data_IF_525338223052
#
_entry.id   IF_525338223052
#
_cell.length_a   1.000
_cell.length_b   1.000
_cell.length_c   1.000
_cell.angle_alpha   90.00
_cell.angle_beta   90.00
_cell.angle_gamma   90.00
#
_symmetry.space_group_name_H-M   'P 1'
#
loop_
_entity.id
_entity.type
_entity.pdbx_description
1 polymer ?
#
# COMPACT_ATOMS: atom_id res chain seq x y z
N UNK A 1 11.25 -12.05 0.28
CA UNK A 1 10.63 -12.87 -0.18
C UNK A 1 9.10 -12.52 -0.47
N UNK A 2 8.00 -11.35 0.75
CA UNK A 2 7.22 -10.86 0.25
C UNK A 2 6.33 -9.97 -1.29
N UNK A 3 6.82 -8.85 -1.52
CA UNK A 3 6.70 -7.94 -2.86
C UNK A 3 6.35 -9.10 -3.77
N UNK A 4 6.75 -9.52 -4.41
CA UNK A 4 6.68 -10.47 -5.32
C UNK A 4 5.46 -11.07 -5.18
N UNK A 5 5.29 -11.83 -4.09
CA UNK A 5 4.53 -12.48 -4.03
C UNK A 5 3.07 -12.05 -3.89
N UNK A 6 2.85 -10.73 -3.61
CA UNK A 6 1.25 -9.67 -3.29
C UNK A 6 1.38 -9.38 -5.12
N UNK A 7 2.07 -8.98 -5.34
CA UNK A 7 2.32 -8.30 -7.16
C UNK A 7 1.87 -9.53 -7.87
N UNK A 8 2.47 -10.74 -7.70
CA UNK A 8 1.21 -11.97 -8.50
C UNK A 8 0.27 -12.24 -8.25
N UNK A 9 -0.39 -12.03 -6.90
CA UNK A 9 -1.80 -12.29 -6.50
C UNK A 9 -2.57 -11.15 -7.22
N UNK A 10 -2.34 -9.72 -6.87
CA UNK A 10 -2.66 -8.97 -7.52
C UNK A 10 -2.90 -8.80 -9.03
N UNK A 11 -2.07 -9.20 -9.80
CA UNK A 11 -1.65 -9.07 -11.52
C UNK A 11 -1.73 -10.25 -12.09
N UNK A 12 -1.89 -11.77 -11.40
CA UNK A 12 -2.00 -12.99 -12.19
C UNK A 12 -0.81 -12.99 -12.97
N UNK A 13 0.25 -12.12 -12.40
CA UNK A 13 1.77 -12.60 -13.63
C UNK A 13 2.95 -12.81 -12.25
N UNK A 14 3.66 -13.27 -13.14
CA UNK A 14 4.84 -13.61 -12.83
C UNK A 14 5.91 -12.48 -12.16
N UNK A 15 7.05 -12.38 -11.45
CA UNK A 15 7.52 -11.43 -11.57
C UNK A 15 8.80 -11.15 -12.78
N UNK A 16 8.64 -11.65 -13.60
CA UNK A 16 9.19 -11.13 -14.80
C UNK A 16 8.30 -10.22 -15.66
N UNK A 17 7.19 -10.30 -15.53
CA UNK A 17 5.79 -9.64 -16.11
C UNK A 17 5.79 -8.43 -15.28
N UNK A 18 5.70 -8.71 -13.99
CA UNK A 18 5.18 -7.51 -13.25
C UNK A 18 6.19 -6.87 -13.10
N UNK A 19 7.57 -7.38 -12.85
CA UNK A 19 8.63 -6.13 -12.77
C UNK A 19 9.14 -5.91 -10.78
N UNK A 20 8.46 -6.83 -10.33
CA UNK A 20 8.73 -6.46 -8.39
C UNK A 20 9.26 -8.01 -8.74
N UNK A 21 10.73 -7.23 -7.57
CA UNK A 21 11.36 -8.83 -6.99
C UNK A 21 11.86 -8.74 -5.71
N UNK A 22 11.80 -7.70 -5.02
CA UNK A 22 12.00 -7.56 -3.70
C UNK A 22 11.42 -5.96 -3.30
N UNK A 23 11.60 -6.01 -1.57
CA UNK A 23 11.28 -4.58 -1.59
C UNK A 23 11.64 -3.71 -1.65
N UNK A 24 13.33 -3.56 -1.72
CA UNK A 24 14.37 -2.67 -2.46
C UNK A 24 14.72 -2.67 -3.73
N UNK A 25 15.37 -1.50 -5.12
CA UNK A 25 15.69 -1.94 -5.80
C UNK A 25 16.65 -0.48 -6.03
N UNK A 26 17.61 -0.78 -7.11
CA UNK A 26 18.71 0.25 -7.04
C UNK A 26 17.87 1.18 -7.98
N UNK A 27 18.81 2.32 -7.89
CA UNK A 27 18.54 3.69 -8.44
C UNK A 27 19.52 3.65 -9.36
N UNK A 28 18.41 4.04 -10.64
CA UNK A 28 19.71 3.80 -12.23
C UNK A 28 20.86 4.59 -11.34
N UNK A 29 22.10 4.03 -12.27
CA UNK A 29 23.38 5.04 -12.26
C UNK A 29 23.93 4.92 -10.72
N UNK A 30 23.24 4.70 -9.59
CA UNK A 30 23.65 5.32 -7.97
C UNK A 30 23.78 3.38 -7.52
N UNK A 31 24.63 3.65 -6.31
CA UNK A 31 24.47 2.86 -5.43
C UNK A 31 23.31 2.83 -4.32
N UNK A 32 22.21 4.21 -4.41
CA UNK A 32 21.53 4.19 -3.58
C UNK A 32 20.18 3.01 -3.95
N UNK A 33 19.60 2.79 -2.84
CA UNK A 33 18.30 1.54 -3.06
C UNK A 33 16.85 2.92 -2.72
N UNK A 34 16.02 2.02 -3.27
CA UNK A 34 14.70 2.61 -3.24
C UNK A 34 13.97 2.16 -2.91
N UNK A 35 12.68 1.92 -2.29
CA UNK A 35 11.65 1.21 -1.53
C UNK A 35 10.61 1.03 -2.55
N UNK A 36 10.50 -0.16 -2.59
CA UNK A 36 9.45 -0.75 -3.87
C UNK A 36 8.19 -0.51 -3.55
N UNK A 37 7.52 0.14 -4.46
CA UNK A 37 5.87 0.33 -4.12
C UNK A 37 4.99 -0.24 -5.10
N UNK A 38 3.77 -0.09 -5.26
CA UNK A 38 2.82 -0.24 -6.00
C UNK A 38 2.77 0.64 -7.61
N UNK A 39 3.21 1.26 -7.50
CA UNK A 39 3.68 2.48 -8.49
C UNK A 39 4.94 1.45 -9.36
N UNK A 40 5.90 1.21 -8.90
CA UNK A 40 6.79 -0.16 -9.78
C UNK A 40 5.95 -1.23 -10.67
N UNK A 41 5.06 -1.47 -10.59
CA UNK A 41 4.14 -2.84 -10.56
C UNK A 41 3.97 -2.55 -12.28
N UNK A 42 4.33 -3.54 -13.05
CA UNK A 42 4.01 -3.50 -14.16
C UNK A 42 2.96 -4.27 -14.41
N UNK A 43 1.50 -3.92 -15.08
CA UNK A 43 0.34 -4.68 -15.26
C UNK A 43 -0.72 -4.52 -14.49
N UNK A 44 -1.96 -5.16 -15.35
CA UNK A 44 -3.66 -4.37 -14.80
C UNK A 44 -3.67 -5.23 -13.43
N UNK A 45 -4.33 -4.48 -12.26
CA UNK A 45 -4.36 -5.22 -10.86
C UNK A 45 -5.86 -5.65 -11.28
N UNK A 46 -6.90 -7.10 -10.64
CA UNK A 46 -7.62 -7.28 -11.03
C UNK A 46 -9.01 -6.35 -10.33
N UNK A 47 -8.52 -5.87 -9.31
CA UNK A 47 -9.37 -4.48 -9.07
C UNK A 47 -9.92 -3.17 -10.28
N UNK A 48 -8.76 -2.96 -10.79
CA UNK A 48 -8.76 -1.79 -12.39
C UNK A 48 -9.84 -2.59 -13.05
N UNK A 49 -9.72 -3.99 -13.87
CA UNK A 49 -10.17 -4.34 -14.61
C UNK A 49 -12.18 -4.67 -13.62
N UNK A 50 -12.15 -4.98 -12.77
CA UNK A 50 -13.64 -5.38 -12.04
C UNK A 50 -13.88 -3.87 -12.05
N UNK A 51 -13.09 -2.67 -11.93
CA UNK A 51 -13.59 -1.19 -11.87
C UNK A 51 -14.24 -1.09 -13.13
N UNK A 52 -13.27 -1.01 -13.67
CA UNK A 52 -13.44 -0.94 -15.80
C UNK A 52 -15.03 -1.75 -16.47
N UNK A 53 -15.45 -2.50 -15.64
CA UNK A 53 -16.34 -3.67 -15.95
C UNK A 53 -17.82 -2.93 -14.93
N UNK A 54 -17.68 -1.71 -14.45
CA UNK A 54 -18.77 -1.10 -13.42
C UNK A 54 -18.71 -2.19 -12.04
N UNK A 55 -17.99 -2.67 -11.57
CA UNK A 55 -17.88 -3.71 -10.49
C UNK A 55 -17.35 -2.41 -9.78
N UNK A 56 -18.03 -2.42 -8.39
CA UNK A 56 -18.02 -1.86 -6.98
C UNK A 56 -16.80 -2.89 -6.32
N UNK A 57 -15.68 -1.73 -5.52
CA UNK A 57 -14.24 -2.76 -5.36
C UNK A 57 -13.59 -1.99 -4.10
N UNK A 58 -13.70 -2.53 -2.70
CA UNK A 58 -12.88 -1.93 -1.94
C UNK A 58 -11.61 -2.61 -1.37
N UNK A 59 -10.38 -1.82 -1.92
CA UNK A 59 -9.15 -2.57 -1.21
C UNK A 59 -8.48 -1.64 -0.11
N UNK A 60 -8.04 -2.57 1.23
CA UNK A 60 -7.94 -2.00 2.09
C UNK A 60 -6.47 -2.51 2.71
N UNK A 61 -5.55 -1.93 2.76
CA UNK A 61 -3.93 -2.29 3.53
C UNK A 61 -3.39 -3.52 2.41
N UNK A 62 -4.02 -3.81 1.51
CA UNK A 62 -3.17 -4.09 0.86
C UNK A 62 -1.98 -3.91 -0.05
N UNK A 63 -0.72 -4.71 0.70
CA UNK A 63 0.77 -4.36 0.11
C UNK A 63 0.93 -4.07 -1.44
N UNK A 64 1.89 -3.15 -1.81
CA UNK A 64 1.83 -3.08 -3.27
C UNK A 64 1.34 -2.12 -3.58
N UNK A 65 0.61 -1.46 -3.09
CA UNK A 65 -0.91 -0.32 -3.88
C UNK A 65 -0.29 1.48 -3.80
N UNK A 66 0.87 1.44 -3.20
CA UNK A 66 1.12 3.28 -3.05
C UNK A 66 1.64 3.43 -4.25
N UNK A 67 1.38 4.45 -5.23
CA UNK A 67 -0.14 5.40 -4.23
C UNK A 67 -1.29 5.17 -5.31
N UNK A 68 -2.22 5.27 -4.47
CA UNK A 68 -3.40 4.38 -4.29
C UNK A 68 -3.97 4.79 -5.84
N UNK A 69 -4.78 3.41 -6.58
CA UNK A 69 -4.95 4.05 -7.79
C UNK A 69 -6.68 4.23 -7.64
N UNK A 70 -7.38 5.17 -9.12
CA UNK A 70 -8.43 5.23 -8.88
C UNK A 70 -9.10 4.07 -9.20
N UNK A 71 -10.48 3.49 -8.32
CA UNK A 71 -11.01 2.41 -8.51
C UNK A 71 -12.85 2.79 -8.35
N UNK A 72 -14.03 1.89 -8.64
CA UNK A 72 -15.06 2.21 -8.44
C UNK A 72 -15.36 2.14 -7.07
N UNK A 73 -15.00 2.79 -6.39
CA UNK A 73 -15.26 2.47 -4.97
C UNK A 73 -13.98 3.33 -4.20
N UNK A 74 -12.77 2.15 -3.17
CA UNK A 74 -12.16 3.15 -2.43
C UNK A 74 -11.25 2.06 -2.54
N UNK A 75 -9.96 2.69 -2.37
CA UNK A 75 -8.79 1.86 -2.28
C UNK A 75 -7.80 2.81 -1.16
N UNK A 76 -7.78 2.01 0.17
CA UNK A 76 -6.71 2.54 1.16
C UNK A 76 -4.69 1.89 0.72
N UNK A 77 -4.11 2.54 0.30
CA UNK A 77 -2.74 1.63 0.25
C UNK A 77 -2.37 1.18 1.97
N UNK A 78 -1.40 -0.20 0.98
CA UNK A 78 -1.01 -0.92 2.33
C UNK A 78 0.74 -0.32 2.74
N UNK A 79 1.28 -0.68 3.51
CA UNK A 79 2.19 -0.60 4.46
C UNK A 79 3.03 0.14 3.33
N UNK A 80 3.55 -0.02 1.84
CA UNK A 80 4.48 0.93 0.97
C UNK A 80 4.17 2.31 0.90
N UNK A 81 3.05 2.68 1.95
CA UNK A 81 3.07 3.82 1.41
C UNK A 81 3.91 4.64 2.56
N UNK A 82 4.20 6.29 2.31
CA UNK A 82 5.49 6.78 2.82
C UNK A 82 5.13 7.10 4.17
N UNK A 83 3.89 7.26 4.86
CA UNK A 83 3.04 7.52 5.85
C UNK A 83 1.50 8.09 5.57
N UNK A 84 1.13 8.44 7.67
CA UNK A 84 0.03 9.12 7.10
C UNK A 84 -0.26 10.06 6.67
N UNK A 85 0.61 11.08 6.46
CA UNK A 85 0.46 12.46 5.63
C UNK A 85 1.11 12.46 4.84
N UNK A 86 0.88 11.40 3.74
CA UNK A 86 0.92 10.86 2.29
C UNK A 86 -0.49 10.78 1.58
N UNK A 87 -0.56 11.07 0.20
CA UNK A 87 -1.65 10.38 -0.75
C UNK A 87 -2.01 9.19 -0.70
N UNK A 88 -2.64 8.25 0.51
CA UNK A 88 -2.58 7.03 0.77
C UNK A 88 -4.15 6.05 0.15
N UNK A 89 -4.96 7.30 0.08
CA UNK A 89 -6.33 7.10 0.08
C UNK A 89 -7.42 7.88 -0.91
N UNK A 90 -7.97 6.51 -1.91
CA UNK A 90 -8.83 6.89 -2.78
C UNK A 90 -10.05 6.77 -2.61
N UNK A 91 -11.24 7.70 -2.93
CA UNK A 91 -10.75 8.97 -2.93
C UNK A 91 -9.98 9.71 -1.42
N UNK A 92 -9.48 10.88 -1.77
CA UNK A 92 -9.37 11.57 -0.35
C UNK A 92 -9.84 11.94 0.73
N UNK A 93 -11.17 12.11 0.41
CA UNK A 93 -12.31 12.48 1.26
C UNK A 93 -12.64 11.51 2.37
N UNK A 94 -12.46 10.29 2.14
CA UNK A 94 -12.35 8.79 2.82
C UNK A 94 -11.79 9.51 4.00
N UNK A 95 -10.32 9.53 3.94
CA UNK A 95 -9.82 9.96 5.14
C UNK A 95 -10.47 10.59 6.42
N UNK A 96 -11.02 11.67 5.59
CA UNK A 96 -11.96 12.75 6.84
C UNK A 96 -12.79 12.28 7.48
N UNK A 97 -13.57 10.90 6.58
CA UNK A 97 -15.03 10.38 6.83
C UNK A 97 -14.05 9.28 8.60
N UNK A 98 -13.22 8.62 7.70
CA UNK A 98 -12.54 7.71 9.29
C UNK A 98 -12.56 8.78 9.83
N UNK A 99 -11.68 9.87 10.22
CA UNK A 99 -11.52 10.28 11.00
C UNK A 99 -12.37 10.72 11.98
N UNK A 100 -13.20 11.18 11.52
CA UNK A 100 -14.31 11.67 12.27
C UNK A 100 -15.58 10.70 12.39
N UNK A 101 -15.53 9.62 12.35
CA UNK A 101 -16.27 8.69 12.90
C UNK A 101 -15.38 7.54 13.74
N UNK A 102 -13.83 7.38 13.63
CA UNK A 102 -13.24 6.14 13.97
C UNK A 102 -11.93 6.90 14.74
N UNK A 103 -11.56 7.99 14.49
CA UNK A 103 -10.55 8.77 15.07
C UNK A 103 -9.37 8.36 13.66
N UNK A 104 -8.11 8.76 14.47
CA UNK A 104 -7.01 8.80 13.59
C UNK A 104 -6.32 7.27 13.25
N UNK A 105 -5.84 7.56 11.63
CA UNK A 105 -6.10 6.43 10.58
C UNK A 105 -4.42 5.75 11.42
N UNK A 106 -4.73 4.18 11.67
CA UNK A 106 -3.30 3.86 12.11
C UNK A 106 -2.86 2.85 10.68
N UNK A 107 -1.88 3.73 10.08
CA UNK A 107 -1.11 2.88 8.80
C UNK A 107 -0.26 1.86 8.26
N UNK A 108 0.70 2.12 10.26
CA UNK A 108 1.47 1.02 10.70
C UNK A 108 1.14 0.97 12.20
N UNK A 109 1.47 -0.16 12.55
CA UNK A 109 1.20 -0.47 13.81
C UNK A 109 2.52 -0.86 14.37
N UNK A 110 3.76 -0.80 13.99
CA UNK A 110 4.88 -1.24 14.48
C UNK A 110 5.89 -0.21 14.97
N UNK A 111 6.26 0.07 16.13
CA UNK A 111 7.02 1.21 16.44
C UNK A 111 8.45 1.82 15.50
N UNK A 112 7.98 2.06 14.11
CA UNK A 112 9.41 2.39 13.53
C UNK A 112 10.36 3.35 14.52
N UNK A 113 11.72 3.18 14.80
CA UNK A 113 12.06 3.86 15.92
C UNK A 113 11.61 4.41 16.97
N UNK A 114 10.86 4.08 17.71
CA UNK A 114 9.94 4.29 18.84
C UNK A 114 10.85 3.92 19.98
N UNK A 115 10.85 4.85 21.23
CA UNK A 115 11.87 4.36 22.20
C UNK A 115 10.57 2.73 22.92
N UNK A 116 11.61 1.90 23.04
CA UNK A 116 11.27 0.31 23.39
C UNK A 116 10.13 0.54 24.41
N UNK A 117 10.09 1.37 25.14
CA UNK A 117 9.22 2.03 26.44
C UNK A 117 7.70 1.87 26.04
N UNK A 118 7.77 2.53 24.36
CA UNK A 118 6.06 2.37 23.55
C UNK A 118 5.66 1.13 23.44
N UNK A 119 5.80 0.25 23.33
CA UNK A 119 5.38 -1.23 22.93
C UNK A 119 4.59 -1.58 24.23
N UNK A 120 5.65 -1.71 25.57
CA UNK A 120 5.05 -2.26 27.06
C UNK A 120 3.80 -1.68 27.42
N UNK A 121 3.79 -0.25 26.96
CA UNK A 121 2.59 0.55 26.59
C UNK A 121 0.83 -0.10 26.48
N UNK A 122 1.12 -0.40 24.52
CA UNK A 122 0.44 -0.98 23.88
C UNK A 122 -0.38 -2.79 24.23
N UNK A 123 0.52 -3.22 25.06
CA UNK A 123 0.40 -4.68 25.23
C UNK A 123 -0.41 -4.97 26.89
N UNK A 124 -0.57 -3.71 27.37
CA UNK A 124 -1.34 -3.36 28.62
C UNK A 124 -3.01 -2.75 28.31
N UNK A 125 -3.23 -2.88 27.48
CA UNK A 125 -4.62 -2.44 27.53
C UNK A 125 -5.15 -3.62 27.11
#
# INVERSE_FOLDING_TARGET
MSPPAWTSFITGKNPGKHGIYDFVVHKPDSYELLYTNGGMRRGDPFWKLLSEHGKKVVVLNVPMTYPPEKVNGIMISGFDSPGVDSDFVYPPHILGNIKNELGEYILRDYPQGQDPSSFLKQIHK
#
